data_IF_687165950117
#
_entry.id   IF_687165950117
#
_cell.length_a   1.000
_cell.length_b   1.000
_cell.length_c   1.000
_cell.angle_alpha   90.00
_cell.angle_beta   90.00
_cell.angle_gamma   90.00
#
_symmetry.space_group_name_H-M   'P 1'
#
loop_
_entity.id
_entity.type
_entity.pdbx_description
1 polymer ?
#
# COMPACT_ATOMS: atom_id res chain seq x y z
N UNK A 1 -4.83 6.27 -12.36
CA UNK A 1 -3.01 7.00 -12.09
C UNK A 1 -2.60 5.90 -12.34
N UNK A 2 -2.20 4.69 -12.95
CA UNK A 2 -2.02 3.35 -13.14
C UNK A 2 -0.43 3.79 -13.28
N UNK A 3 -0.45 4.34 -14.42
CA UNK A 3 1.34 4.82 -15.10
C UNK A 3 1.85 5.11 -14.27
N UNK A 4 1.10 6.20 -13.17
CA UNK A 4 2.46 6.79 -12.45
C UNK A 4 2.77 5.55 -11.29
N UNK A 5 1.90 4.86 -10.49
CA UNK A 5 2.09 4.22 -9.38
C UNK A 5 3.11 3.01 -9.95
N UNK A 6 2.90 2.35 -11.27
CA UNK A 6 3.68 1.37 -11.81
C UNK A 6 5.06 1.82 -11.97
N UNK A 7 4.96 3.29 -12.94
CA UNK A 7 6.30 3.54 -13.08
C UNK A 7 6.93 4.07 -11.63
N UNK A 8 6.81 4.84 -10.96
CA UNK A 8 7.57 4.69 -9.60
C UNK A 8 8.14 3.64 -8.91
N UNK A 9 6.92 2.87 -8.78
CA UNK A 9 7.67 1.08 -8.08
C UNK A 9 8.22 0.63 -8.79
N UNK A 10 8.11 0.72 -10.31
CA UNK A 10 9.39 0.04 -11.32
C UNK A 10 11.02 0.46 -10.86
N UNK A 11 11.22 1.85 -10.27
CA UNK A 11 12.44 2.71 -9.76
C UNK A 11 12.30 2.50 -8.65
N UNK A 12 11.67 1.20 -7.93
CA UNK A 12 12.37 1.32 -6.38
C UNK A 12 13.16 -0.35 -6.15
N UNK A 13 13.95 -0.44 -4.95
CA UNK A 13 14.39 -2.05 -4.87
C UNK A 13 13.62 -2.70 -4.13
N UNK A 14 13.54 -3.72 -3.73
CA UNK A 14 12.33 -4.58 -3.09
C UNK A 14 12.57 -4.14 -1.67
N UNK A 15 13.49 -3.72 -1.18
CA UNK A 15 13.72 -2.96 0.35
C UNK A 15 12.76 -1.71 0.70
N UNK A 16 12.45 -1.20 -0.70
CA UNK A 16 11.94 0.55 -0.64
C UNK A 16 10.92 0.04 0.04
N UNK A 17 10.00 1.18 1.17
CA UNK A 17 9.45 0.96 1.42
C UNK A 17 8.09 1.69 0.50
N UNK A 18 6.92 1.55 1.01
CA UNK A 18 5.91 2.84 0.20
C UNK A 18 4.76 2.95 1.39
N UNK A 19 5.01 4.33 1.42
CA UNK A 19 3.16 5.16 1.64
C UNK A 19 2.79 5.36 0.89
N UNK A 20 0.88 5.32 0.93
CA UNK A 20 0.38 5.92 0.08
C UNK A 20 -1.23 7.06 0.60
N UNK A 21 -1.79 7.54 -0.20
CA UNK A 21 -2.80 7.72 -0.65
C UNK A 21 -3.96 6.91 -0.50
N UNK A 22 -5.41 7.17 -0.25
CA UNK A 22 -6.61 6.30 -0.64
C UNK A 22 -6.45 5.74 -1.68
N UNK A 23 -5.44 5.82 -2.49
CA UNK A 23 -5.48 5.55 -4.06
C UNK A 23 -4.27 4.46 -4.57
N UNK A 24 -4.26 3.67 -3.80
CA UNK A 24 -3.49 2.94 -3.42
C UNK A 24 -2.91 0.96 -4.24
N UNK A 25 -4.65 0.86 -4.54
CA UNK A 25 -4.29 -0.73 -4.67
C UNK A 25 -3.24 -0.71 -6.22
N UNK A 26 -3.81 0.10 -7.10
CA UNK A 26 -2.38 -0.17 -8.50
C UNK A 26 -1.21 0.11 -7.24
N UNK A 27 -0.76 0.34 -6.56
CA UNK A 27 0.77 0.29 -5.87
C UNK A 27 0.86 -0.86 -5.06
N UNK A 28 -0.46 -1.65 -4.36
CA UNK A 28 -0.04 -2.62 -3.49
C UNK A 28 0.02 -3.71 -4.83
N UNK A 29 -0.42 -3.84 -6.21
CA UNK A 29 -0.39 -4.61 -7.07
C UNK A 29 0.81 -4.71 -7.80
N UNK A 30 1.50 -3.54 -8.02
CA UNK A 30 2.58 -3.48 -8.32
C UNK A 30 3.60 -3.62 -7.64
N UNK A 31 3.50 -3.70 -6.64
CA UNK A 31 4.54 -4.08 -5.31
C UNK A 31 5.03 -5.75 -4.88
N UNK A 32 3.62 -6.24 -5.95
CA UNK A 32 3.85 -7.57 -6.22
C UNK A 32 2.31 -8.06 -5.16
N UNK A 33 1.65 -7.42 -4.13
CA UNK A 33 0.70 -7.89 -3.78
C UNK A 33 -0.44 -8.82 -4.61
N UNK A 34 -0.65 -9.89 -3.92
CA UNK A 34 -1.89 -11.09 -4.64
C UNK A 34 -3.27 -10.42 -5.01
N UNK A 35 -3.97 -10.52 -6.21
CA UNK A 35 -4.54 -9.40 -6.32
C UNK A 35 -6.04 -10.22 -5.49
N UNK A 36 -6.21 -11.86 -5.29
CA UNK A 36 -7.25 -12.27 -4.15
C UNK A 36 -7.15 -11.53 -2.86
N UNK A 37 -6.01 -11.30 -2.46
CA UNK A 37 -5.85 -10.52 -0.87
C UNK A 37 -6.13 -9.23 -1.61
N UNK A 38 -5.90 -8.72 -2.33
CA UNK A 38 -6.92 -7.23 -2.23
C UNK A 38 -8.25 -7.11 -2.75
N UNK A 39 -8.64 -7.72 -3.28
CA UNK A 39 -10.11 -8.30 -3.10
C UNK A 39 -10.45 -8.47 -1.69
N UNK A 40 -10.02 -9.62 -1.12
CA UNK A 40 -10.37 -10.01 0.27
C UNK A 40 -10.42 -8.56 0.93
N UNK A 41 -9.42 -8.16 1.27
CA UNK A 41 -9.22 -6.60 1.83
C UNK A 41 -10.45 -6.01 1.69
N UNK A 42 -10.77 -5.86 0.18
CA UNK A 42 -11.98 -4.89 -0.03
C UNK A 42 -13.36 -5.26 0.54
N UNK A 43 -13.18 -6.65 0.61
CA UNK A 43 -14.76 -7.22 1.01
C UNK A 43 -14.67 -7.45 2.51
N UNK A 44 -13.64 -7.33 2.93
CA UNK A 44 -13.79 -7.18 4.26
C UNK A 44 -13.12 -8.71 5.05
N UNK A 45 -12.93 -9.34 3.75
CA UNK A 45 -12.59 -11.01 4.55
C UNK A 45 -11.31 -11.79 4.95
N UNK A 46 -11.58 -11.97 6.30
CA UNK A 46 -10.13 -12.27 7.07
C UNK A 46 -8.48 -12.72 6.16
N UNK A 47 -9.14 -13.66 4.84
CA UNK A 47 -8.08 -13.49 3.84
C UNK A 47 -7.33 -12.23 3.34
N UNK A 48 -7.79 -11.37 3.70
CA UNK A 48 -7.31 -10.24 3.26
C UNK A 48 -6.12 -9.58 3.71
N UNK A 49 -4.96 -8.80 2.99
CA UNK A 49 -3.42 -8.54 3.60
C UNK A 49 -3.57 -7.51 5.21
N UNK A 50 -5.06 -7.14 5.70
CA UNK A 50 -5.23 -6.67 6.78
C UNK A 50 -6.38 -7.19 7.80
N UNK A 51 -6.40 -8.68 7.45
CA UNK A 51 -7.85 -9.41 7.40
C UNK A 51 -8.74 -8.34 7.77
N UNK A 52 -9.46 -8.16 6.45
CA UNK A 52 -10.42 -7.06 6.22
C UNK A 52 -10.77 -6.01 7.25
N UNK A 53 -9.34 -5.75 7.65
CA UNK A 53 -9.77 -4.34 8.64
C UNK A 53 -9.42 -2.93 8.16
N UNK A 54 -8.90 -3.40 6.99
CA UNK A 54 -8.23 -2.22 6.20
C UNK A 54 -8.97 -1.82 6.01
N UNK A 55 -9.92 -2.57 4.53
CA UNK A 55 -10.61 -1.88 3.85
C UNK A 55 -10.34 -1.19 2.45
N UNK A 56 -10.68 -0.50 2.17
CA UNK A 56 -9.93 -0.11 0.51
C UNK A 56 -8.72 0.73 0.55
N UNK A 57 -9.18 1.82 1.69
CA UNK A 57 -7.81 2.71 1.83
C UNK A 57 -6.35 2.07 2.89
N UNK A 58 -6.33 1.02 3.31
CA UNK A 58 -5.31 0.51 3.76
C UNK A 58 -4.50 -0.36 4.09
N UNK A 59 -4.54 -0.75 2.26
CA UNK A 59 -3.45 -2.05 2.29
C UNK A 59 -1.79 -2.32 2.69
N UNK A 60 -2.20 -3.21 3.94
CA UNK A 60 -0.60 -3.08 4.35
C UNK A 60 -0.27 -4.57 4.04
N UNK A 61 1.39 -4.86 3.94
CA UNK A 61 2.34 -5.94 4.13
C UNK A 61 3.54 -5.28 4.05
N UNK A 62 3.99 -6.09 5.41
CA UNK A 62 5.23 -5.49 5.87
C UNK A 62 6.51 -6.15 4.64
N UNK A 63 6.53 -7.64 3.79
CA UNK A 63 7.03 -8.69 3.09
C UNK A 63 7.30 -7.63 2.02
N UNK A 64 6.05 -6.72 1.71
CA UNK A 64 6.14 -5.72 0.26
C UNK A 64 6.50 -4.27 0.28
N UNK A 65 7.02 -4.04 2.45
CA UNK A 65 7.71 -2.85 2.20
C UNK A 65 6.35 -1.91 2.08
N UNK A 66 4.83 -2.38 1.85
CA UNK A 66 3.96 -1.53 1.84
C UNK A 66 3.20 -1.51 3.36
N UNK A 67 3.24 -0.02 3.84
CA UNK A 67 2.83 0.97 4.60
C UNK A 67 1.68 1.44 5.44
N UNK A 68 0.98 0.76 4.12
CA UNK A 68 -0.39 1.34 4.18
C UNK A 68 -1.21 2.69 3.25
N UNK A 69 -2.48 3.02 3.12
CA UNK A 69 -3.05 3.75 2.66
C UNK A 69 -3.54 4.55 3.39
N UNK A 70 -3.61 5.91 3.40
CA UNK A 70 -3.78 6.74 4.50
C UNK A 70 -5.29 7.36 3.86
N UNK A 71 -6.02 7.58 4.52
CA UNK A 71 -7.89 8.14 4.13
C UNK A 71 -7.92 9.41 4.72
N UNK A 72 -6.88 10.39 5.52
CA UNK A 72 -7.11 11.31 5.70
C UNK A 72 -5.50 11.71 5.10
N UNK A 73 -6.13 13.04 4.15
CA UNK A 73 -5.09 13.41 3.12
C UNK A 73 -3.82 13.74 3.72
N UNK A 74 -2.90 13.78 3.18
CA UNK A 74 -1.01 14.06 3.40
C UNK A 74 -1.03 13.92 4.91
N UNK A 75 -1.30 12.75 5.57
CA UNK A 75 -1.60 12.07 6.92
C UNK A 75 0.31 11.25 6.46
N UNK A 76 -0.36 10.65 5.02
CA UNK A 76 1.25 9.68 4.85
C UNK A 76 2.41 10.26 4.88
N UNK A 77 2.54 11.76 4.54
CA UNK A 77 3.86 12.28 4.26
C UNK A 77 4.47 13.02 5.81
N UNK A 78 4.46 12.96 6.56
CA UNK A 78 5.10 13.30 8.02
C UNK A 78 5.72 11.86 8.19
N UNK A 79 4.44 10.76 7.89
CA UNK A 79 5.29 9.40 8.60
C UNK A 79 6.00 8.95 7.64
N UNK A 80 5.99 9.15 6.06
CA UNK A 80 7.29 8.81 5.63
C UNK A 80 8.27 9.47 5.83
N UNK A 81 8.49 10.82 5.73
CA UNK A 81 9.53 11.30 6.31
C UNK A 81 10.14 10.69 7.53
N UNK A 82 9.65 10.30 8.65
CA UNK A 82 9.53 9.73 9.89
C UNK A 82 10.35 8.33 9.63
N UNK A 83 10.07 7.14 8.65
CA UNK A 83 9.89 5.93 8.48
C UNK A 83 11.43 6.54 7.53
N UNK A 84 11.50 7.43 7.10
CA UNK A 84 12.95 7.54 6.16
C UNK A 84 14.43 7.67 6.98
N UNK A 85 13.70 8.62 7.96
CA UNK A 85 14.87 8.94 9.35
C UNK A 85 15.28 7.64 9.67
N UNK A 86 14.29 6.81 10.11
CA UNK A 86 14.58 5.70 11.03
C UNK A 86 15.13 4.77 10.30
#
# INVERSE_FOLDING_TARGET
>A
QEAVGVGCITTLRPSDKILCSYREHGHALAKGMEPGAVMAELFGKITGCSKGKGGSMHMWSNELGILGGNGIVAAQMPIAAGVALA
#
